data_IF_213096844314
#
_entry.id   IF_213096844314
#
_cell.length_a   1.000
_cell.length_b   1.000
_cell.length_c   1.000
_cell.angle_alpha   90.00
_cell.angle_beta   90.00
_cell.angle_gamma   90.00
#
_symmetry.space_group_name_H-M   'P 1'
#
loop_
_entity.id
_entity.type
_entity.pdbx_description
1 polymer ?
#
# COMPACT_ATOMS: atom_id res chain seq x y z
N UNK A 1 16.94 -30.53 3.00
CA UNK A 1 16.45 -29.61 1.42
C UNK A 1 15.10 -28.81 1.93
N UNK A 2 14.14 -28.67 2.63
CA UNK A 2 12.83 -27.79 2.42
C UNK A 2 13.69 -26.22 2.93
N UNK A 3 14.53 -26.31 3.95
CA UNK A 3 14.77 -25.13 4.26
C UNK A 3 15.45 -24.36 3.18
N UNK A 4 16.72 -24.94 2.54
CA UNK A 4 17.60 -24.56 1.58
C UNK A 4 16.59 -24.30 0.16
N UNK A 5 15.98 -24.75 -0.24
CA UNK A 5 15.02 -24.72 -1.50
C UNK A 5 14.29 -23.16 -0.95
N UNK A 6 13.80 -23.19 0.12
CA UNK A 6 12.44 -22.12 0.77
C UNK A 6 13.95 -21.07 0.70
N UNK A 7 14.51 -20.68 1.28
CA UNK A 7 15.70 -19.44 1.42
C UNK A 7 16.25 -19.18 -0.18
N UNK A 8 15.93 -20.16 -0.81
CA UNK A 8 15.96 -19.50 -2.53
C UNK A 8 15.64 -19.00 -2.61
N UNK A 9 14.09 -19.16 -2.73
CA UNK A 9 12.71 -18.50 -3.19
C UNK A 9 12.45 -17.44 -2.65
N UNK A 10 12.87 -17.48 -0.94
CA UNK A 10 13.22 -16.42 -0.43
C UNK A 10 13.70 -15.01 -0.90
N UNK A 11 14.88 -15.25 -1.22
CA UNK A 11 16.14 -14.67 -1.91
C UNK A 11 15.77 -13.95 -3.28
N UNK A 12 15.26 -15.11 -4.60
CA UNK A 12 14.56 -14.72 -5.63
C UNK A 12 13.42 -13.86 -5.61
N UNK A 13 12.51 -13.72 -4.25
CA UNK A 13 11.43 -12.81 -4.21
C UNK A 13 11.80 -11.37 -3.52
N UNK A 14 12.85 -11.48 -2.60
CA UNK A 14 13.58 -10.27 -2.02
C UNK A 14 13.81 -9.39 -3.22
N UNK A 15 14.57 -10.11 -3.88
CA UNK A 15 15.36 -9.35 -5.09
C UNK A 15 14.42 -8.54 -5.87
N UNK A 16 13.19 -9.66 -6.50
CA UNK A 16 12.20 -8.74 -7.21
C UNK A 16 11.60 -8.12 -6.49
N UNK A 17 11.03 -7.87 -5.12
CA UNK A 17 10.86 -7.05 -4.49
C UNK A 17 11.31 -5.40 -4.63
N UNK A 18 12.58 -5.44 -4.28
CA UNK A 18 13.52 -5.05 -4.15
C UNK A 18 13.99 -4.09 -5.51
N UNK A 19 13.97 -5.06 -6.45
CA UNK A 19 13.70 -3.97 -8.03
C UNK A 19 12.71 -3.46 -8.01
N UNK A 20 10.93 -3.86 -7.53
CA UNK A 20 10.00 -2.98 -7.92
C UNK A 20 10.18 -1.77 -7.37
N UNK A 21 10.68 -1.94 -5.91
CA UNK A 21 10.26 -0.68 -5.05
C UNK A 21 11.27 0.43 -5.34
N UNK A 22 12.34 0.14 -5.93
CA UNK A 22 13.96 0.53 -6.46
C UNK A 22 12.40 1.56 -7.94
N UNK A 23 11.93 1.09 -8.68
CA UNK A 23 11.49 1.33 -10.21
C UNK A 23 10.28 2.35 -9.45
N UNK A 24 9.52 2.11 -8.70
CA UNK A 24 8.37 2.77 -8.29
C UNK A 24 8.63 3.70 -7.40
N UNK A 25 9.22 3.79 -6.49
CA UNK A 25 10.08 5.26 -5.64
C UNK A 25 10.33 5.82 -6.48
N UNK A 26 11.60 5.52 -7.60
CA UNK A 26 11.77 6.42 -8.20
C UNK A 26 10.90 7.51 -9.22
N UNK A 27 9.73 6.90 -10.13
CA UNK A 27 8.58 7.23 -10.87
C UNK A 27 7.87 8.24 -9.85
N UNK A 28 7.52 8.04 -9.16
CA UNK A 28 6.73 8.34 -7.86
C UNK A 28 7.57 9.66 -7.14
N UNK A 29 8.85 9.57 -7.21
CA UNK A 29 9.66 10.96 -6.87
C UNK A 29 9.51 11.62 -7.67
N UNK A 30 9.81 11.64 -8.99
CA UNK A 30 9.50 12.28 -10.70
C UNK A 30 8.01 12.65 -10.27
N UNK A 31 7.21 11.92 -9.99
CA UNK A 31 5.67 12.62 -10.30
C UNK A 31 5.88 14.02 -8.83
N UNK A 32 6.40 13.46 -8.16
CA UNK A 32 6.55 14.35 -6.50
C UNK A 32 7.55 15.72 -6.84
N UNK A 33 8.61 15.76 -7.68
CA UNK A 33 9.19 16.79 -8.40
C UNK A 33 8.31 17.62 -9.44
N UNK A 34 7.52 16.86 -10.15
CA UNK A 34 7.01 17.90 -10.87
C UNK A 34 5.71 18.75 -10.00
N UNK A 35 4.95 17.29 -9.18
CA UNK A 35 3.82 18.44 -8.37
C UNK A 35 4.30 19.41 -7.37
N UNK A 36 5.70 19.42 -7.23
CA UNK A 36 6.14 20.40 -5.90
C UNK A 36 6.52 21.92 -6.81
N UNK A 37 6.21 21.67 -7.99
CA UNK A 37 6.50 22.90 -8.87
C UNK A 37 5.13 23.96 -8.48
N UNK A 38 4.00 23.29 -7.89
CA UNK A 38 2.89 24.06 -7.41
C UNK A 38 2.42 23.61 -6.41
N UNK A 39 3.72 23.31 -5.15
CA UNK A 39 3.70 23.12 -3.90
C UNK A 39 2.58 22.01 -3.51
N UNK A 40 2.43 20.67 -4.53
CA UNK A 40 2.16 19.82 -3.73
C UNK A 40 2.97 18.35 -4.01
N UNK A 41 2.19 17.39 -3.23
CA UNK A 41 3.40 16.09 -3.48
C UNK A 41 1.64 15.29 -3.95
N UNK A 42 2.00 13.60 -4.34
CA UNK A 42 0.96 13.25 -5.03
C UNK A 42 0.42 12.14 -3.80
N UNK A 43 1.51 11.96 -2.32
CA UNK A 43 0.29 11.81 -1.00
C UNK A 43 -0.02 12.49 -0.78
N UNK A 44 0.10 13.71 -0.80
CA UNK A 44 -1.13 14.99 -0.60
C UNK A 44 -2.33 14.86 -0.84
N UNK A 45 -2.02 14.64 -2.29
CA UNK A 45 -3.67 14.44 -3.22
C UNK A 45 -4.31 12.99 -2.72
N UNK A 46 -3.55 12.52 -2.85
CA UNK A 46 -4.25 10.75 -2.14
C UNK A 46 -4.44 10.99 -0.90
N UNK A 47 -3.60 11.68 0.21
CA UNK A 47 -4.29 12.56 1.46
C UNK A 47 -5.85 12.99 1.42
N UNK A 48 -6.54 13.94 0.45
CA UNK A 48 -7.62 14.40 0.40
C UNK A 48 -8.27 13.49 -0.26
N UNK A 49 -8.14 12.46 -1.31
CA UNK A 49 -8.85 11.35 -1.58
C UNK A 49 -9.63 10.39 -0.33
N UNK A 50 -8.25 9.66 0.12
CA UNK A 50 -8.81 9.05 1.23
C UNK A 50 -9.01 9.45 2.59
N UNK A 51 -8.78 11.14 3.07
CA UNK A 51 -9.19 11.61 4.23
C UNK A 51 -10.97 11.10 4.69
N UNK A 52 -11.80 11.41 3.76
CA UNK A 52 -13.22 10.67 3.57
C UNK A 52 -13.20 9.47 4.22
N UNK A 53 -12.90 8.39 3.81
CA UNK A 53 -12.47 7.04 4.27
C UNK A 53 -11.76 7.21 5.04
N UNK A 54 -10.54 7.55 5.70
CA UNK A 54 -10.00 7.34 7.19
C UNK A 54 -10.90 8.12 7.70
N UNK A 55 -11.53 8.88 8.04
CA UNK A 55 -12.55 9.12 9.02
C UNK A 55 -14.54 7.99 8.85
N UNK A 56 -14.43 7.59 8.00
CA UNK A 56 -15.45 6.58 7.91
C UNK A 56 -15.11 5.04 8.96
N UNK A 57 -13.79 4.99 9.01
CA UNK A 57 -12.67 4.23 9.63
C UNK A 57 -12.98 4.33 11.35
N UNK A 58 -13.41 5.31 11.69
CA UNK A 58 -13.13 6.39 12.92
C UNK A 58 -12.19 6.57 13.15
N UNK A 59 -11.20 7.56 12.16
CA UNK A 59 -9.73 7.95 12.63
C UNK A 59 -9.99 9.46 13.28
N UNK A 60 -9.79 10.05 14.52
CA UNK A 60 -9.79 11.27 15.08
C UNK A 60 -9.44 12.20 14.40
N UNK A 61 -10.29 13.34 13.80
CA UNK A 61 -10.38 14.64 12.91
C UNK A 61 -8.98 15.24 12.69
N UNK A 62 -7.71 15.19 13.75
CA UNK A 62 -6.45 15.73 13.41
C UNK A 62 -5.94 15.05 13.44
N UNK A 63 -6.17 13.59 12.89
CA UNK A 63 -5.02 12.43 12.45
C UNK A 63 -5.53 12.39 10.88
N UNK A 64 -6.84 12.61 10.39
CA UNK A 64 -7.31 12.12 9.22
C UNK A 64 -6.80 12.38 7.27
N UNK A 65 -5.99 13.76 7.41
CA UNK A 65 -5.42 14.05 6.48
C UNK A 65 -3.87 12.93 6.66
N UNK A 66 -3.51 13.06 7.48
CA UNK A 66 -1.97 11.88 7.40
C UNK A 66 -2.01 10.57 7.44
N UNK A 67 -3.49 10.32 8.08
CA UNK A 67 -3.65 8.50 7.77
C UNK A 67 -4.05 8.56 6.13
N UNK A 68 -4.91 9.70 5.71
CA UNK A 68 -5.14 9.34 4.31
C UNK A 68 -3.91 8.86 3.33
N UNK A 69 -2.91 10.03 4.04
CA UNK A 69 -1.45 10.19 3.29
C UNK A 69 -0.95 9.03 3.16
N UNK A 70 -0.92 8.36 3.88
CA UNK A 70 -0.48 7.14 4.48
C UNK A 70 -1.29 5.33 3.56
N UNK A 71 -2.63 5.76 4.08
CA UNK A 71 -2.80 5.13 2.68
C UNK A 71 -2.59 4.87 1.20
N UNK A 72 -2.39 6.18 0.92
CA UNK A 72 -2.44 6.52 -0.31
C UNK A 72 -0.75 6.25 -0.87
N UNK A 73 0.21 6.25 0.11
CA UNK A 73 1.09 6.08 -0.15
C UNK A 73 0.98 4.24 -0.41
N UNK A 74 0.60 3.77 0.42
CA UNK A 74 0.58 2.09 0.18
C UNK A 74 -0.03 2.10 -1.14
N UNK A 75 -0.63 2.14 -1.53
CA UNK A 75 -1.30 2.23 -2.75
C UNK A 75 -0.69 2.43 -3.95
N UNK A 76 0.15 3.64 -4.07
CA UNK A 76 1.54 4.15 -5.01
C UNK A 76 2.88 3.69 -4.77
N UNK A 77 3.05 3.31 -3.75
CA UNK A 77 4.50 2.94 -3.01
C UNK A 77 4.25 1.42 -3.16
N UNK A 78 4.27 0.79 -1.37
CA UNK A 78 3.44 -0.39 -1.01
C UNK A 78 3.96 0.00 0.29
N UNK A 79 3.07 -1.19 1.15
CA UNK A 79 3.08 -0.74 2.57
C UNK A 79 3.98 -1.43 3.47
N UNK A 80 4.86 -1.41 3.04
CA UNK A 80 6.78 -1.42 3.57
C UNK A 80 6.91 -0.01 3.67
N UNK A 81 6.64 0.72 2.77
CA UNK A 81 6.85 2.35 2.45
C UNK A 81 6.19 2.95 3.14
N UNK A 82 4.89 2.63 3.39
CA UNK A 82 3.89 3.38 4.56
C UNK A 82 4.15 2.78 5.93
N UNK A 83 4.29 2.12 6.49
CA UNK A 83 5.11 1.50 7.61
C UNK A 83 6.32 2.33 8.12
N UNK A 84 7.22 2.38 6.72
CA UNK A 84 8.40 3.37 7.91
C UNK A 84 7.63 4.76 8.22
N UNK A 85 6.99 5.12 7.03
CA UNK A 85 6.19 6.92 7.61
C UNK A 85 5.50 6.77 8.65
N UNK A 86 4.55 5.84 9.24
CA UNK A 86 3.84 5.37 9.98
C UNK A 86 4.48 5.49 11.38
N UNK A 87 5.92 4.48 11.06
CA UNK A 87 6.77 5.20 12.37
C UNK A 87 7.56 5.83 13.09
N UNK A 88 7.73 7.05 11.58
CA UNK A 88 7.94 8.08 12.40
C UNK A 88 7.30 8.94 12.32
N UNK A 89 5.70 8.69 12.57
CA UNK A 89 4.07 9.62 12.69
C UNK A 89 3.49 9.00 14.02
N UNK A 90 4.32 7.97 14.63
CA UNK A 90 3.28 7.47 15.54
C UNK A 90 3.34 8.48 17.18
N UNK A 91 4.53 8.79 17.22
CA UNK A 91 4.46 10.52 18.34
C UNK A 91 3.10 11.25 18.06
N UNK A 92 3.47 11.40 17.01
CA UNK A 92 2.20 12.77 16.69
C UNK A 92 0.91 12.51 16.81
N UNK A 93 0.69 11.01 16.59
CA UNK A 93 -0.83 10.32 16.10
C UNK A 93 -1.13 9.89 17.60
N UNK A 94 -2.17 9.84 17.84
CA UNK A 94 -3.34 9.02 18.32
C UNK A 94 -3.40 7.77 18.32
N UNK A 95 -3.08 7.17 19.33
CA UNK A 95 -2.84 5.97 19.83
C UNK A 95 -4.12 4.52 18.72
N UNK A 96 -5.36 5.20 18.90
CA UNK A 96 -6.41 4.89 17.60
C UNK A 96 -6.10 5.04 16.28
N UNK A 97 -5.69 6.03 15.88
CA UNK A 97 -5.25 6.20 14.53
C UNK A 97 -3.84 5.71 14.40
N UNK A 98 -3.12 5.38 15.28
CA UNK A 98 -1.97 4.79 14.75
C UNK A 98 -2.14 3.43 14.42
N UNK A 99 -3.14 2.54 15.35
CA UNK A 99 -4.15 1.39 15.04
C UNK A 99 -4.50 0.75 14.19
N UNK A 100 -5.68 2.19 14.17
CA UNK A 100 -6.56 1.71 12.76
C UNK A 100 -5.56 1.97 11.36
N UNK A 101 -4.56 2.68 11.37
CA UNK A 101 -3.50 2.73 10.49
C UNK A 101 -2.64 1.56 10.13
N UNK A 102 -2.50 1.04 11.34
CA UNK A 102 -1.92 -0.55 10.79
C UNK A 102 -2.61 -1.11 10.12
N UNK A 103 -4.25 -1.50 10.85
CA UNK A 103 -5.03 -2.13 9.82
C UNK A 103 -5.27 -1.78 7.95
N UNK A 104 -5.08 -0.60 8.55
CA UNK A 104 -5.74 -0.58 6.40
C UNK A 104 -4.45 -0.30 6.27
N UNK A 105 -3.13 -0.32 6.54
CA UNK A 105 -1.80 -0.40 6.29
C UNK A 105 -1.75 -1.66 5.68
N UNK A 106 -2.17 -2.92 6.71
CA UNK A 106 -2.08 -4.31 6.52
C UNK A 106 -2.44 -4.78 4.84
N UNK A 107 -1.44 -5.18 4.11
CA UNK A 107 -2.16 -6.19 2.93
C UNK A 107 -1.45 -5.50 1.80
N UNK A 108 -1.25 -6.54 1.18
CA UNK A 108 0.02 -6.26 -0.44
C UNK A 108 -1.33 -5.51 -1.74
N UNK A 109 -2.44 -4.67 -1.58
CA UNK A 109 -3.27 -3.86 -2.11
C UNK A 109 -2.64 -2.68 -2.53
N UNK A 110 -1.46 -2.37 -3.69
CA UNK A 110 -0.80 -1.44 -4.53
C UNK A 110 -0.34 -2.16 -5.89
N UNK A 111 0.20 -1.09 -6.69
CA UNK A 111 -0.14 -1.34 -8.01
C UNK A 111 1.49 -1.92 -8.40
N UNK A 112 2.78 -1.72 -7.77
CA UNK A 112 3.63 -3.05 -7.32
C UNK A 112 2.95 -4.55 -7.52
N UNK A 113 2.52 -4.57 -6.19
CA UNK A 113 1.45 -6.01 -6.34
C UNK A 113 0.92 -6.36 -7.71
N UNK A 114 0.57 -5.71 -7.86
CA UNK A 114 -0.22 -6.17 -9.63
C UNK A 114 0.43 -6.87 -10.23
N UNK A 115 1.68 -5.99 -10.46
CA UNK A 115 3.05 -6.78 -11.19
C UNK A 115 3.37 -7.99 -11.02
N UNK A 116 3.72 -7.77 -9.95
CA UNK A 116 4.05 -9.48 -8.89
C UNK A 116 2.82 -10.51 -8.95
N UNK A 117 1.68 -10.39 -9.31
CA UNK A 117 0.92 -11.37 -9.31
C UNK A 117 0.75 -11.75 -10.44
N UNK A 118 0.44 -10.62 -11.96
CA UNK A 118 0.60 -10.70 -13.36
C UNK A 118 2.19 -11.69 -13.44
N UNK A 119 3.10 -11.44 -12.89
CA UNK A 119 4.43 -12.01 -13.48
C UNK A 119 4.75 -13.71 -12.75
N UNK A 120 3.82 -13.44 -11.39
CA UNK A 120 3.87 -14.85 -11.04
C UNK A 120 3.43 -16.06 -11.32
N UNK A 121 2.06 -15.23 -11.15
CA UNK A 121 0.40 -16.52 -11.74
C UNK A 121 0.68 -16.40 -12.63
N UNK A 122 1.13 -15.63 -14.36
CA UNK A 122 1.63 -16.11 -15.05
C UNK A 122 2.73 -16.44 -15.66
N UNK A 123 3.42 -17.36 -14.57
CA UNK A 123 4.69 -17.91 -14.57
C UNK A 123 3.89 -19.39 -14.56
N UNK A 124 3.20 -19.59 -14.00
CA UNK A 124 2.57 -20.45 -13.63
C UNK A 124 1.44 -21.05 -14.48
N UNK A 125 0.17 -19.84 -14.69
CA UNK A 125 -0.33 -20.62 -15.95
C UNK A 125 -0.18 -19.28 -16.93
N UNK A 126 0.99 -19.72 -18.12
CA UNK A 126 0.92 -19.01 -18.92
C UNK A 126 -0.32 -18.03 -19.98
N UNK A 127 -0.97 -19.36 -20.49
CA UNK A 127 -2.33 -19.23 -21.24
C UNK A 127 -3.23 -18.25 -20.38
N UNK A 128 -3.16 -17.88 -19.20
CA UNK A 128 -4.20 -17.41 -18.23
C UNK A 128 -3.74 -15.99 -17.85
N UNK A 129 -2.47 -15.64 -18.38
CA UNK A 129 -2.34 -14.03 -18.28
C UNK A 129 -3.32 -13.15 -18.79
N UNK A 130 -3.59 -12.99 -19.80
CA UNK A 130 -4.50 -12.26 -20.04
C UNK A 130 -6.20 -11.65 -18.90
N UNK A 131 -6.34 -12.95 -19.02
CA UNK A 131 -7.44 -12.79 -17.79
C UNK A 131 -6.90 -12.43 -16.26
N UNK A 132 -5.86 -12.49 -16.14
CA UNK A 132 -5.29 -11.94 -14.65
C UNK A 132 -5.19 -10.72 -14.68
N UNK A 133 -4.38 -9.93 -16.19
CA UNK A 133 -4.39 -8.99 -16.11
C UNK A 133 -5.57 -7.94 -16.32
N UNK A 134 -6.53 -8.51 -17.04
CA UNK A 134 -7.70 -7.95 -17.40
C UNK A 134 -9.18 -7.67 -15.73
N UNK A 135 -8.24 -8.19 -14.33
CA UNK A 135 -8.96 -8.30 -12.90
C UNK A 135 -7.85 -7.46 -12.32
N UNK A 136 -6.59 -7.47 -12.42
CA UNK A 136 -5.86 -7.01 -11.48
C UNK A 136 -6.18 -5.61 -10.69
N UNK A 137 -6.54 -4.97 -11.20
CA UNK A 137 -6.91 -3.40 -10.21
C UNK A 137 -8.14 -3.94 -9.87
N UNK A 138 -8.60 -4.50 -10.13
CA UNK A 138 -10.28 -4.63 -9.33
C UNK A 138 -9.44 -6.18 -8.30
N UNK A 139 -9.13 -6.57 -8.42
CA UNK A 139 -8.51 -7.49 -7.39
C UNK A 139 -7.64 -6.31 -5.94
N UNK A 140 -6.86 -5.42 -6.72
CA UNK A 140 -6.37 -4.57 -6.15
C UNK A 140 -7.00 -4.08 -5.17
N UNK A 141 -8.00 -3.30 -5.65
CA UNK A 141 -9.30 -2.13 -4.89
C UNK A 141 -9.95 -3.16 -3.98
N UNK A 142 -10.30 -4.83 -4.36
CA UNK A 142 -10.86 -5.25 -3.80
C UNK A 142 -10.11 -5.65 -2.10
N UNK A 143 -8.96 -6.33 -2.48
CA UNK A 143 -7.87 -5.97 -1.54
C UNK A 143 -7.59 -4.72 -0.43
N UNK A 144 -7.62 -3.70 -1.11
CA UNK A 144 -7.70 -2.80 0.15
C UNK A 144 -8.81 -2.72 0.37
N UNK A 145 -9.94 -2.76 0.28
CA UNK A 145 -11.47 -2.56 0.61
C UNK A 145 -11.55 -3.36 1.71
N UNK A 146 -11.14 -4.80 1.80
CA UNK A 146 -10.25 -5.54 2.49
C UNK A 146 -9.78 -5.47 3.93
N UNK A 147 -8.83 -4.66 3.85
CA UNK A 147 -8.06 -4.09 4.53
C UNK A 147 -8.63 -3.13 5.75
N UNK A 148 -9.15 -1.95 4.53
CA UNK A 148 -10.26 -1.23 5.38
C UNK A 148 -11.12 -1.54 6.31
N UNK A 149 -11.74 -2.47 5.81
CA UNK A 149 -13.18 -2.99 6.39
C UNK A 149 -12.53 -3.26 7.75
N UNK A 150 -11.42 -4.19 7.58
CA UNK A 150 -10.41 -5.03 8.91
C UNK A 150 -10.00 -3.34 9.43
N UNK A 151 -9.93 -2.33 9.61
CA UNK A 151 -9.95 -1.57 9.86
C UNK A 151 -10.62 -0.72 10.74
N UNK A 152 -12.09 -0.82 9.77
CA UNK A 152 -12.98 0.35 10.06
C UNK A 152 -13.39 -0.94 11.65
N UNK A 153 -13.42 -2.12 11.69
CA UNK A 153 -13.91 -2.97 12.45
C UNK A 153 -12.70 -2.76 13.68
N UNK A 154 -11.89 -2.68 13.58
CA UNK A 154 -10.64 -1.47 14.59
C UNK A 154 -11.04 -0.81 15.35
N UNK A 155 -11.51 0.14 14.31
CA UNK A 155 -11.84 1.87 14.96
C UNK A 155 -13.41 1.32 15.80
N UNK A 156 -14.39 0.75 15.29
CA UNK A 156 -15.39 0.31 16.04
C UNK A 156 -15.24 -0.07 17.19
N UNK A 157 -14.39 -1.15 17.86
CA UNK A 157 -13.93 -1.45 18.71
C UNK A 157 -13.19 -0.99 19.72
N UNK A 158 -12.43 -0.02 19.14
CA UNK A 158 -11.58 1.27 20.03
C UNK A 158 -12.47 2.25 20.48
#
# INVERSE_FOLDING_TARGET
EAVARGSNDGLRLAVNVAAVLIAVVALVAGINYILGLVGLSFQQILGWIFSPLAFCMGVPVADIFEIGGLMGEKIVLTELVAYGHLQEKVPDLSIKSTIIASYALCGFANFASVGIQIGGIGALAPDRRRDLASVALKAMIAGALASWLTATIAGIIL
#
